data_IF_379016563021
#
_entry.id   IF_379016563021
#
_cell.length_a   1.000
_cell.length_b   1.000
_cell.length_c   1.000
_cell.angle_alpha   90.00
_cell.angle_beta   90.00
_cell.angle_gamma   90.00
#
_symmetry.space_group_name_H-M   'P 1'
#
loop_
_entity.id
_entity.type
_entity.pdbx_description
1 polymer ?
#
# COMPACT_ATOMS: atom_id res chain seq x y z
N UNK A 1 24.38 -9.85 -35.93
CA UNK A 1 24.81 -11.37 -35.23
C UNK A 1 24.90 -10.76 -33.35
N UNK A 2 24.10 -11.74 -33.27
CA UNK A 2 23.96 -12.04 -31.69
C UNK A 2 25.38 -12.14 -30.72
N UNK A 3 25.65 -11.22 -29.89
CA UNK A 3 26.78 -11.10 -28.67
C UNK A 3 25.82 -11.97 -27.84
N UNK A 4 26.33 -13.37 -27.05
CA UNK A 4 25.62 -13.96 -26.05
C UNK A 4 26.05 -12.90 -24.62
N UNK A 5 24.66 -12.83 -23.59
CA UNK A 5 25.23 -12.78 -22.69
C UNK A 5 25.87 -13.74 -21.29
N UNK A 6 26.42 -13.51 -20.67
CA UNK A 6 27.26 -14.77 -19.94
C UNK A 6 26.15 -14.74 -18.69
N UNK A 7 25.52 -16.02 -17.93
CA UNK A 7 24.41 -16.17 -16.99
C UNK A 7 25.32 -16.44 -15.96
N UNK A 8 25.65 -15.51 -14.78
CA UNK A 8 26.24 -15.65 -13.54
C UNK A 8 25.02 -15.70 -12.61
N UNK A 9 24.30 -16.57 -12.02
CA UNK A 9 23.70 -16.79 -11.01
C UNK A 9 24.26 -16.71 -9.63
N UNK A 10 24.14 -16.41 -9.06
CA UNK A 10 25.13 -15.86 -7.92
C UNK A 10 24.40 -16.32 -6.66
N UNK A 11 24.46 -17.74 -5.93
CA UNK A 11 23.51 -18.31 -5.26
C UNK A 11 23.58 -17.38 -3.65
N UNK A 12 22.95 -16.85 -3.26
CA UNK A 12 22.37 -16.39 -1.82
C UNK A 12 23.05 -17.37 -1.15
N UNK A 13 23.26 -17.39 0.06
CA UNK A 13 24.15 -18.10 1.33
C UNK A 13 23.26 -19.02 1.80
N UNK A 14 23.48 -20.61 1.82
CA UNK A 14 23.14 -21.50 2.60
C UNK A 14 22.42 -21.54 4.06
N UNK A 15 23.22 -20.45 4.63
CA UNK A 15 22.69 -19.88 6.27
C UNK A 15 21.41 -19.44 6.33
N UNK A 16 20.25 -19.51 5.84
CA UNK A 16 19.19 -18.72 6.08
C UNK A 16 17.95 -20.43 6.12
N UNK A 17 18.56 -21.64 6.01
CA UNK A 17 17.66 -22.57 5.41
C UNK A 17 17.37 -23.48 6.55
N UNK A 18 18.52 -24.05 7.30
CA UNK A 18 18.89 -24.46 8.42
C UNK A 18 18.91 -23.90 10.45
N UNK A 19 17.57 -23.12 10.94
CA UNK A 19 17.62 -22.69 12.13
C UNK A 19 16.56 -22.67 12.78
N UNK A 20 15.93 -23.54 13.65
CA UNK A 20 15.22 -23.50 14.74
C UNK A 20 14.14 -22.44 14.87
N UNK A 21 13.29 -22.49 14.16
CA UNK A 21 11.85 -21.96 15.22
C UNK A 21 10.84 -22.72 15.38
N UNK A 22 11.34 -24.49 15.68
CA UNK A 22 11.00 -25.32 16.76
C UNK A 22 10.89 -25.34 18.33
N UNK A 23 12.22 -24.20 18.51
CA UNK A 23 12.39 -24.90 19.98
C UNK A 23 11.59 -23.57 21.24
N UNK A 24 11.20 -22.26 20.48
CA UNK A 24 10.64 -20.96 21.39
C UNK A 24 9.12 -21.43 21.43
N UNK A 25 7.99 -22.28 20.81
CA UNK A 25 6.71 -22.22 20.94
C UNK A 25 6.66 -23.10 22.34
N UNK A 26 7.71 -24.17 22.62
CA UNK A 26 7.70 -25.13 23.73
C UNK A 26 7.50 -24.77 24.72
N UNK A 27 8.45 -23.56 24.68
CA UNK A 27 8.99 -23.33 26.32
C UNK A 27 7.87 -22.03 26.73
N UNK A 28 7.24 -21.77 25.93
CA UNK A 28 6.33 -20.24 25.91
C UNK A 28 4.88 -21.54 26.48
N UNK A 29 4.43 -22.48 26.23
CA UNK A 29 3.49 -23.43 26.58
C UNK A 29 3.79 -24.48 27.80
N UNK A 30 4.63 -24.17 27.92
CA UNK A 30 5.53 -24.82 29.72
C UNK A 30 5.35 -23.71 30.72
N UNK A 31 5.38 -22.45 30.40
CA UNK A 31 5.46 -21.45 31.97
C UNK A 31 4.03 -20.78 31.21
N UNK A 32 3.13 -21.42 30.71
CA UNK A 32 1.51 -21.04 31.40
C UNK A 32 0.41 -21.77 31.79
N UNK A 33 0.85 -23.35 32.57
CA UNK A 33 0.58 -24.53 32.95
C UNK A 33 0.15 -23.86 34.21
N UNK A 34 0.08 -23.28 35.35
CA UNK A 34 -0.81 -23.02 36.17
C UNK A 34 -1.53 -22.24 36.29
N UNK A 35 -2.08 -21.51 35.46
CA UNK A 35 -3.42 -20.21 35.44
C UNK A 35 -4.72 -20.66 34.50
N UNK A 36 -4.43 -21.87 33.98
CA UNK A 36 -5.23 -22.30 32.78
C UNK A 36 -6.08 -23.49 33.27
N UNK A 37 -6.64 -23.73 34.43
CA UNK A 37 -7.34 -24.67 34.58
C UNK A 37 -9.21 -24.04 34.93
N UNK A 38 -9.27 -23.18 34.94
CA UNK A 38 -10.81 -22.02 35.42
C UNK A 38 -11.61 -22.04 34.07
N UNK A 39 -10.93 -21.38 32.87
CA UNK A 39 -11.52 -20.89 31.95
C UNK A 39 -11.68 -21.74 30.36
N UNK A 40 -11.09 -23.10 31.12
CA UNK A 40 -12.00 -24.07 30.09
C UNK A 40 -12.79 -25.05 29.62
N UNK A 41 -13.67 -24.65 30.70
CA UNK A 41 -15.22 -24.49 31.19
C UNK A 41 -16.05 -23.77 30.28
N UNK A 42 -15.39 -22.74 30.11
CA UNK A 42 -16.33 -21.83 29.05
C UNK A 42 -15.94 -21.89 27.47
N UNK A 43 -15.56 -22.40 27.10
CA UNK A 43 -15.03 -22.44 25.99
C UNK A 43 -15.77 -23.26 25.16
N UNK A 44 -16.07 -24.77 25.90
CA UNK A 44 -17.37 -25.64 24.60
C UNK A 44 -18.46 -24.95 24.80
N UNK A 45 -18.62 -23.93 24.74
CA UNK A 45 -20.62 -23.32 25.25
C UNK A 45 -20.25 -22.49 23.98
N UNK A 46 -19.00 -21.59 23.26
CA UNK A 46 -19.27 -20.78 22.19
C UNK A 46 -18.83 -21.69 21.07
N UNK A 47 -18.44 -22.96 20.44
CA UNK A 47 -18.08 -23.70 19.26
C UNK A 47 -19.67 -24.01 19.18
N UNK A 48 -20.53 -24.32 19.96
CA UNK A 48 -21.53 -25.31 19.77
C UNK A 48 -22.59 -24.16 19.20
N UNK A 49 -22.69 -22.81 19.70
CA UNK A 49 -23.60 -21.32 19.03
C UNK A 49 -23.18 -20.63 18.00
N UNK A 50 -21.86 -21.03 17.23
CA UNK A 50 -21.53 -20.97 15.92
C UNK A 50 -22.12 -22.14 14.98
N UNK A 51 -21.90 -23.40 15.45
CA UNK A 51 -22.18 -24.73 14.62
C UNK A 51 -23.99 -24.52 14.57
N UNK A 52 -24.54 -24.08 15.78
CA UNK A 52 -26.10 -23.94 15.46
C UNK A 52 -26.59 -22.99 14.72
N UNK A 53 -25.87 -21.77 14.35
CA UNK A 53 -26.25 -20.73 14.07
C UNK A 53 -26.26 -21.10 12.20
N UNK A 54 -25.40 -21.63 11.73
CA UNK A 54 -25.23 -22.26 10.73
C UNK A 54 -26.12 -23.26 10.70
N UNK A 55 -27.53 -23.93 11.57
CA UNK A 55 -27.97 -24.55 11.22
C UNK A 55 -29.30 -24.74 11.37
N UNK A 56 -29.39 -22.95 11.85
CA UNK A 56 -30.85 -22.26 12.05
C UNK A 56 -30.77 -21.70 10.72
N UNK A 57 -30.12 -21.09 9.80
CA UNK A 57 -30.41 -20.53 8.73
C UNK A 57 -30.92 -21.55 7.96
N UNK A 58 -30.80 -22.90 7.86
CA UNK A 58 -31.64 -23.43 6.57
C UNK A 58 -33.04 -24.33 6.72
N UNK A 59 -34.01 -23.25 7.30
CA UNK A 59 -35.17 -23.17 8.22
C UNK A 59 -36.04 -21.73 7.60
N UNK A 60 -35.43 -21.06 7.06
CA UNK A 60 -36.60 -19.70 6.54
C UNK A 60 -37.16 -20.08 5.48
N UNK A 61 -38.25 -20.52 5.03
CA UNK A 61 -38.42 -20.32 3.68
C UNK A 61 -39.18 -18.82 3.17
N UNK A 62 -38.95 -18.52 1.93
CA UNK A 62 -39.70 -17.78 1.27
C UNK A 62 -39.41 -16.18 1.50
N UNK A 63 -38.64 -15.53 1.14
CA UNK A 63 -38.34 -14.17 0.90
C UNK A 63 -37.67 -14.19 -0.41
N UNK A 64 -37.52 -15.63 -1.65
CA UNK A 64 -36.90 -16.12 -2.88
C UNK A 64 -37.27 -14.91 -4.23
N UNK A 65 -36.45 -13.76 -4.08
CA UNK A 65 -36.02 -13.21 -5.51
C UNK A 65 -34.91 -12.41 -5.49
N UNK A 66 -34.49 -11.68 -3.68
CA UNK A 66 -33.24 -10.72 -4.17
C UNK A 66 -31.62 -11.34 -3.48
N UNK A 67 -31.64 -12.30 -2.76
CA UNK A 67 -30.92 -13.28 -2.37
C UNK A 67 -30.20 -14.00 -3.21
N UNK A 68 -31.09 -14.80 -4.19
CA UNK A 68 -30.70 -15.62 -5.34
C UNK A 68 -29.70 -15.67 -6.28
N UNK A 69 -30.43 -13.60 -6.60
CA UNK A 69 -29.50 -12.91 -7.65
C UNK A 69 -28.44 -12.37 -7.11
N UNK A 70 -27.69 -12.24 -5.95
CA UNK A 70 -26.84 -11.98 -5.54
C UNK A 70 -25.57 -13.61 -5.66
N UNK A 71 -26.01 -14.34 -4.76
CA UNK A 71 -25.33 -15.35 -5.06
C UNK A 71 -25.12 -15.55 -6.35
N UNK A 72 -26.03 -15.79 -7.30
CA UNK A 72 -25.85 -16.26 -8.79
C UNK A 72 -24.72 -15.26 -9.41
N UNK A 73 -24.75 -13.82 -8.98
CA UNK A 73 -23.89 -12.58 -9.43
C UNK A 73 -22.39 -13.31 -8.95
N UNK A 74 -22.48 -13.47 -7.65
CA UNK A 74 -20.99 -13.97 -7.02
C UNK A 74 -20.55 -15.28 -7.72
N UNK A 75 -21.73 -16.26 -8.16
CA UNK A 75 -20.90 -16.96 -8.98
C UNK A 75 -20.61 -16.59 -10.46
N UNK A 76 -21.33 -15.85 -10.82
CA UNK A 76 -20.80 -15.60 -11.85
C UNK A 76 -19.36 -14.81 -12.26
N UNK A 77 -19.26 -13.82 -11.65
CA UNK A 77 -18.03 -13.23 -11.16
C UNK A 77 -17.04 -14.25 -11.09
N UNK A 78 -17.04 -15.15 -9.94
CA UNK A 78 -15.91 -16.12 -10.05
C UNK A 78 -15.75 -16.87 -10.85
N UNK A 79 -16.78 -17.54 -12.02
CA UNK A 79 -16.70 -18.26 -12.71
C UNK A 79 -16.39 -17.49 -13.88
N UNK A 80 -16.46 -16.33 -13.91
CA UNK A 80 -15.52 -15.74 -15.13
C UNK A 80 -14.57 -15.48 -14.90
N UNK A 81 -13.80 -15.17 -13.70
CA UNK A 81 -12.11 -14.93 -12.99
C UNK A 81 -11.39 -15.66 -13.49
N UNK A 82 -12.29 -17.35 -13.06
CA UNK A 82 -11.30 -18.46 -13.01
C UNK A 82 -11.29 -18.62 -15.15
N UNK A 83 -12.29 -18.39 -15.77
CA UNK A 83 -12.52 -19.01 -16.89
C UNK A 83 -11.30 -18.05 -17.54
N UNK A 84 -11.11 -16.80 -17.58
CA UNK A 84 -10.66 -15.49 -18.34
C UNK A 84 -8.97 -16.23 -17.42
N UNK A 85 -8.70 -16.91 -16.06
CA UNK A 85 -7.39 -16.86 -16.07
C UNK A 85 -6.68 -15.68 -15.31
N UNK A 86 -7.59 -14.72 -14.99
CA UNK A 86 -7.16 -13.32 -14.05
C UNK A 86 -6.22 -13.87 -12.99
N UNK A 87 -6.58 -14.55 -12.11
CA UNK A 87 -5.98 -15.40 -11.19
C UNK A 87 -4.60 -16.28 -11.44
N UNK A 88 -4.66 -16.95 -11.92
CA UNK A 88 -3.65 -17.93 -12.46
C UNK A 88 -3.42 -18.43 -13.63
N UNK A 89 -2.03 -18.69 -14.22
CA UNK A 89 -1.39 -19.39 -15.67
C UNK A 89 -2.27 -18.82 -16.96
N UNK A 90 -1.90 -16.98 -16.84
CA UNK A 90 -2.44 -16.34 -17.95
C UNK A 90 -1.43 -16.90 -19.12
N UNK A 91 -1.61 -17.32 -20.02
CA UNK A 91 -0.97 -17.64 -21.46
C UNK A 91 -0.33 -16.56 -22.07
N UNK A 92 1.01 -16.85 -22.23
CA UNK A 92 2.34 -15.88 -22.97
C UNK A 92 1.72 -15.82 -24.62
N UNK A 93 0.77 -16.39 -24.67
CA UNK A 93 0.07 -15.95 -26.00
C UNK A 93 -1.21 -15.21 -26.27
N UNK A 94 -1.38 -14.60 -24.81
CA UNK A 94 -2.49 -13.77 -25.01
C UNK A 94 -2.18 -12.53 -25.39
N UNK A 95 -3.35 -11.35 -25.70
CA UNK A 95 -2.89 -9.76 -25.76
C UNK A 95 -2.48 -9.63 -24.07
N UNK A 96 -1.53 -8.89 -23.46
CA UNK A 96 -1.26 -7.72 -22.52
C UNK A 96 -2.89 -6.87 -22.37
N UNK A 97 -2.97 -6.38 -23.48
CA UNK A 97 -4.61 -5.43 -23.58
C UNK A 97 -4.73 -5.50 -24.91
N UNK A 98 -6.24 -5.63 -24.89
CA UNK A 98 -6.83 -5.60 -26.24
C UNK A 98 -7.12 -3.95 -26.63
N UNK A 99 -6.40 -3.06 -27.09
CA UNK A 99 -6.29 -1.59 -26.92
C UNK A 99 -7.43 -1.06 -27.90
N UNK A 100 -8.12 -0.16 -27.57
CA UNK A 100 -9.31 0.41 -28.77
C UNK A 100 -8.72 1.90 -28.00
N UNK A 101 -8.87 2.61 -29.03
CA UNK A 101 -8.78 4.41 -28.35
C UNK A 101 -10.05 4.65 -27.58
N UNK A 102 -10.20 5.88 -27.26
CA UNK A 102 -11.10 6.35 -25.96
C UNK A 102 -12.65 6.00 -26.65
N UNK A 103 -12.53 6.94 -27.70
CA UNK A 103 -13.77 7.24 -28.45
C UNK A 103 -14.30 5.62 -29.11
N UNK A 104 -13.39 4.71 -29.39
CA UNK A 104 -13.87 3.30 -30.31
C UNK A 104 -14.45 2.42 -28.97
N UNK A 105 -13.67 2.45 -28.00
CA UNK A 105 -14.07 2.02 -26.40
C UNK A 105 -15.33 2.26 -25.68
N UNK A 106 -15.70 3.70 -26.04
CA UNK A 106 -17.12 4.21 -25.57
C UNK A 106 -18.38 3.73 -26.54
N UNK A 107 -18.01 3.54 -27.85
CA UNK A 107 -18.87 2.95 -29.10
C UNK A 107 -19.42 1.32 -28.48
N UNK A 108 -18.21 0.63 -27.74
CA UNK A 108 -18.10 -0.91 -27.63
C UNK A 108 -19.12 -0.70 -26.06
N UNK A 109 -18.41 -0.41 -25.43
CA UNK A 109 -18.53 -0.55 -23.96
C UNK A 109 -20.42 -0.23 -23.55
N UNK A 110 -20.77 -1.29 -22.96
CA UNK A 110 -21.80 -1.41 -22.52
C UNK A 110 -22.44 -0.30 -21.12
N UNK A 111 -21.98 0.52 -20.92
CA UNK A 111 -21.56 1.22 -19.56
C UNK A 111 -22.80 2.33 -18.89
N UNK A 112 -24.01 2.25 -19.67
CA UNK A 112 -24.78 3.32 -19.46
C UNK A 112 -25.51 3.06 -18.37
N UNK A 113 -26.08 4.28 -17.82
CA UNK A 113 -27.00 3.80 -16.73
C UNK A 113 -27.89 4.73 -17.23
N UNK A 114 -29.41 3.56 -16.45
CA UNK A 114 -30.59 3.73 -17.17
C UNK A 114 -31.41 3.93 -15.38
N UNK A 115 -32.70 4.56 -15.61
CA UNK A 115 -33.28 4.34 -14.26
C UNK A 115 -33.97 2.59 -13.52
N UNK A 116 -33.84 1.86 -14.91
CA UNK A 116 -34.45 0.47 -15.07
C UNK A 116 -32.99 -0.28 -14.55
N UNK A 117 -33.35 -1.34 -14.10
CA UNK A 117 -32.09 -2.10 -13.29
C UNK A 117 -32.13 -3.16 -14.92
N UNK A 118 -30.72 -3.74 -14.82
CA UNK A 118 -30.61 -4.78 -15.83
C UNK A 118 -30.62 -6.33 -15.54
N UNK A 119 -30.59 -7.01 -16.26
CA UNK A 119 -30.98 -8.35 -16.60
C UNK A 119 -29.00 -9.14 -15.62
N UNK A 120 -29.42 -10.03 -15.38
CA UNK A 120 -28.40 -10.74 -15.14
C UNK A 120 -27.22 -11.57 -16.50
N UNK A 121 -28.05 -11.54 -17.16
CA UNK A 121 -27.15 -11.77 -19.21
C UNK A 121 -26.52 -10.51 -19.24
N UNK A 122 -27.42 -9.41 -19.28
CA UNK A 122 -26.63 -8.15 -19.36
C UNK A 122 -25.60 -7.51 -18.47
N UNK A 123 -25.40 -7.82 -17.23
CA UNK A 123 -24.57 -7.67 -16.72
C UNK A 123 -22.90 -8.22 -16.74
N UNK A 124 -23.67 -9.92 -17.33
CA UNK A 124 -22.68 -10.57 -17.83
C UNK A 124 -22.14 -10.38 -18.79
N UNK A 125 -22.42 -9.81 -20.19
CA UNK A 125 -21.81 -9.00 -20.90
C UNK A 125 -21.41 -7.92 -20.80
N UNK A 126 -21.37 -6.81 -19.88
CA UNK A 126 -20.96 -5.71 -19.42
C UNK A 126 -19.05 -6.27 -18.49
N UNK A 127 -19.52 -7.48 -18.13
CA UNK A 127 -18.16 -8.12 -17.39
C UNK A 127 -17.42 -8.54 -17.93
N UNK A 128 -17.94 -9.33 -19.19
CA UNK A 128 -17.32 -9.96 -19.78
C UNK A 128 -16.31 -8.85 -21.01
N UNK A 129 -16.98 -7.92 -20.91
CA UNK A 129 -16.69 -6.60 -21.62
C UNK A 129 -14.95 -5.69 -21.18
N UNK A 130 -15.37 -5.30 -19.55
CA UNK A 130 -14.56 -5.08 -19.14
C UNK A 130 -13.22 -6.26 -18.62
N UNK A 131 -13.75 -7.39 -18.55
CA UNK A 131 -12.54 -8.22 -18.68
C UNK A 131 -11.73 -7.97 -20.05
N UNK A 132 -12.11 -8.09 -20.88
CA UNK A 132 -12.26 -7.83 -22.45
C UNK A 132 -11.05 -7.18 -22.49
N UNK A 133 -11.29 -5.66 -22.32
CA UNK A 133 -10.89 -4.52 -23.13
C UNK A 133 -9.37 -3.68 -21.90
N UNK A 134 -9.80 -4.39 -20.34
CA UNK A 134 -8.70 -4.08 -19.74
C UNK A 134 -7.54 -4.49 -19.77
N UNK A 135 -6.49 -3.93 -18.84
CA UNK A 135 -5.17 -4.31 -18.93
C UNK A 135 -4.66 -5.22 -18.39
N UNK A 136 -4.08 -6.64 -18.67
CA UNK A 136 -3.70 -7.57 -17.93
C UNK A 136 -2.55 -7.34 -17.32
N UNK A 137 -2.82 -6.63 -15.99
CA UNK A 137 -1.55 -6.07 -15.18
C UNK A 137 -0.73 -7.64 -14.49
N UNK A 138 -1.58 -8.84 -14.16
CA UNK A 138 -0.90 -9.69 -14.23
C UNK A 138 -0.17 -10.54 -15.50
N UNK A 139 -0.53 -10.18 -16.28
CA UNK A 139 0.78 -11.17 -17.36
C UNK A 139 1.96 -10.53 -17.38
N UNK A 140 2.48 -11.97 -17.48
CA UNK A 140 3.88 -11.94 -17.21
C UNK A 140 5.13 -11.13 -17.89
N UNK A 141 4.48 -10.38 -19.31
CA UNK A 141 4.94 -9.22 -20.12
C UNK A 141 4.27 -7.48 -19.55
N UNK A 142 3.78 -7.63 -18.80
CA UNK A 142 3.92 -6.36 -18.28
C UNK A 142 4.45 -5.63 -17.42
N UNK A 143 5.22 -4.42 -17.84
CA UNK A 143 6.29 -4.28 -17.38
C UNK A 143 6.23 -2.36 -17.56
N UNK A 144 4.75 -1.90 -17.16
CA UNK A 144 4.79 -0.86 -17.89
C UNK A 144 4.49 0.38 -16.19
N UNK A 145 4.32 -0.56 -15.05
CA UNK A 145 4.03 0.02 -13.79
C UNK A 145 4.84 -0.50 -12.78
N UNK A 146 5.38 0.49 -11.47
CA UNK A 146 5.98 0.00 -10.41
C UNK A 146 5.30 -1.44 -9.91
N UNK A 147 4.30 -2.25 -10.58
CA UNK A 147 3.39 -3.08 -9.85
C UNK A 147 3.13 -3.89 -10.97
N UNK A 148 2.87 -5.29 -10.52
CA UNK A 148 2.37 -6.59 -11.46
C UNK A 148 2.15 -7.87 -11.10
N UNK A 149 1.83 -8.46 -11.80
CA UNK A 149 1.82 -9.71 -11.79
C UNK A 149 0.18 -9.81 -10.18
N UNK A 150 -0.18 -11.02 -9.93
CA UNK A 150 -0.94 -11.35 -8.80
C UNK A 150 -0.88 -12.06 -7.78
N UNK A 151 -0.95 -11.44 -6.68
CA UNK A 151 -0.91 -12.86 -5.47
C UNK A 151 -1.87 -13.34 -5.22
N UNK A 152 -2.30 -15.23 -5.19
CA UNK A 152 -3.26 -15.29 -4.91
C UNK A 152 -4.24 -15.23 -3.36
N UNK A 153 -3.61 -15.25 -2.29
CA UNK A 153 -3.40 -15.58 -1.28
C UNK A 153 -3.91 -13.20 -0.85
N UNK A 154 -3.06 -12.44 -1.31
CA UNK A 154 -3.52 -11.17 -1.21
C UNK A 154 -4.76 -10.60 -1.48
N UNK A 155 -4.98 -11.92 -3.08
CA UNK A 155 -6.54 -11.37 -3.75
C UNK A 155 -7.61 -12.06 -2.67
N UNK A 156 -7.54 -13.16 -1.95
CA UNK A 156 -8.23 -14.23 -1.10
C UNK A 156 -8.49 -13.16 -0.11
N UNK A 157 -7.11 -12.43 0.66
CA UNK A 157 -7.29 -11.45 1.45
C UNK A 157 -8.56 -10.33 0.94
N UNK A 158 -8.19 -9.49 -0.12
CA UNK A 158 -8.98 -8.63 -0.87
C UNK A 158 -10.72 -8.56 -1.01
N UNK A 159 -10.56 -9.90 -1.36
CA UNK A 159 -12.26 -10.42 -1.45
C UNK A 159 -12.73 -10.47 0.03
N UNK A 160 -12.18 -10.68 1.04
CA UNK A 160 -12.83 -11.17 2.48
C UNK A 160 -12.94 -9.70 3.15
N UNK A 161 -12.17 -8.72 2.72
CA UNK A 161 -12.42 -7.27 2.88
C UNK A 161 -13.23 -6.41 2.53
N UNK A 162 -13.61 -6.66 1.05
CA UNK A 162 -14.83 -6.12 -0.13
C UNK A 162 -16.14 -6.90 0.81
N UNK A 163 -16.25 -8.23 1.34
CA UNK A 163 -17.04 -8.81 1.00
C UNK A 163 -17.60 -8.35 2.92
N UNK A 164 -16.62 -7.91 3.85
CA UNK A 164 -17.14 -7.50 5.27
C UNK A 164 -17.25 -6.13 5.23
N UNK A 165 -17.13 -5.21 4.01
CA UNK A 165 -17.07 -3.99 3.86
C UNK A 165 -17.32 -3.33 5.54
N UNK A 166 -16.01 -3.26 6.24
CA UNK A 166 -16.35 -2.03 7.36
C UNK A 166 -15.27 -0.94 7.27
N UNK A 167 -15.19 -0.52 8.25
CA UNK A 167 -14.74 0.97 8.28
C UNK A 167 -13.00 0.31 9.09
N UNK A 168 -11.57 1.22 8.63
CA UNK A 168 -11.02 0.78 9.55
C UNK A 168 -10.71 2.56 10.39
N UNK A 169 -11.58 2.70 11.05
CA UNK A 169 -12.06 3.70 11.89
C UNK A 169 -12.10 3.43 13.91
N UNK A 170 -12.65 2.82 14.26
CA UNK A 170 -12.84 1.95 15.37
C UNK A 170 -12.62 0.76 15.91
N UNK A 171 -12.04 0.73 16.96
CA UNK A 171 -12.16 -1.11 17.62
C UNK A 171 -13.34 -1.63 17.28
N UNK A 172 -14.44 -0.72 17.87
CA UNK A 172 -16.35 -1.50 17.69
C UNK A 172 -16.16 -2.00 16.54
N UNK A 173 -16.31 -1.34 15.17
CA UNK A 173 -16.75 -1.34 14.00
C UNK A 173 -15.58 -2.77 13.30
N UNK A 174 -14.25 -2.29 13.62
CA UNK A 174 -13.17 -3.07 12.72
C UNK A 174 -12.09 -3.82 13.84
N UNK A 175 -12.56 -4.28 14.76
CA UNK A 175 -11.73 -5.18 16.23
C UNK A 175 -10.78 -5.80 15.05
N UNK A 176 -10.94 -6.80 14.27
CA UNK A 176 -9.73 -7.22 13.88
C UNK A 176 -9.03 -6.63 12.88
N UNK A 177 -9.41 -5.79 12.39
CA UNK A 177 -8.46 -5.43 10.97
C UNK A 177 -7.65 -4.32 12.02
N UNK A 178 -8.33 -3.22 13.01
CA UNK A 178 -7.27 -2.84 13.89
C UNK A 178 -6.15 -3.73 14.40
N UNK A 179 -6.66 -4.85 15.13
CA UNK A 179 -5.32 -5.87 15.36
C UNK A 179 -4.51 -5.87 14.28
N UNK A 180 -4.67 -6.51 13.41
CA UNK A 180 -4.21 -6.74 11.84
C UNK A 180 -3.00 -5.88 11.73
N UNK A 181 -3.82 -4.73 11.63
CA UNK A 181 -3.26 -3.38 11.07
C UNK A 181 -2.13 -3.18 12.08
N UNK A 182 -2.40 -2.56 13.54
CA UNK A 182 -1.17 -2.98 14.77
C UNK A 182 0.02 -3.39 14.44
N UNK A 183 -0.14 -4.80 14.00
CA UNK A 183 0.59 -5.95 13.76
C UNK A 183 1.62 -5.77 12.60
N UNK A 184 0.77 -5.14 11.56
CA UNK A 184 1.52 -5.40 10.57
C UNK A 184 2.30 -3.89 10.92
N UNK A 185 2.28 -3.02 11.25
CA UNK A 185 2.93 -2.01 11.66
C UNK A 185 4.29 -2.28 12.17
N UNK A 186 3.77 -2.96 13.23
CA UNK A 186 4.89 -3.49 14.04
C UNK A 186 6.07 -4.26 13.58
N UNK A 187 5.73 -4.99 12.72
CA UNK A 187 6.43 -5.56 12.21
C UNK A 187 7.24 -5.01 10.88
N UNK A 188 6.58 -4.68 10.75
CA UNK A 188 7.38 -3.02 9.54
C UNK A 188 8.27 -2.45 9.83
N UNK A 189 8.21 -1.93 11.48
CA UNK A 189 8.82 -1.18 12.33
C UNK A 189 10.27 -1.80 12.42
N UNK A 190 9.76 -3.27 13.18
CA UNK A 190 10.96 -4.01 13.64
C UNK A 190 11.88 -4.46 12.23
N UNK A 191 11.25 -4.40 11.32
CA UNK A 191 12.14 -4.57 9.73
C UNK A 191 13.27 -3.24 9.88
N UNK A 192 12.51 -2.32 9.73
CA UNK A 192 13.73 -1.05 10.01
C UNK A 192 14.61 -1.10 11.45
N UNK A 193 14.37 -2.02 12.22
CA UNK A 193 15.17 -1.41 13.34
C UNK A 193 14.65 -0.78 14.79
N UNK A 194 13.56 -0.43 14.78
CA UNK A 194 12.88 0.38 15.30
C UNK A 194 12.29 -0.26 16.44
N UNK A 195 13.12 -0.16 17.81
CA UNK A 195 12.21 -0.67 19.08
C UNK A 195 11.06 0.06 19.90
N UNK A 196 10.78 1.50 18.90
CA UNK A 196 9.38 2.05 19.18
C UNK A 196 9.03 2.75 17.82
N UNK A 197 7.79 2.23 16.85
CA UNK A 197 7.95 3.15 15.92
C UNK A 197 5.70 2.92 16.00
N UNK A 198 5.53 3.99 15.09
CA UNK A 198 3.97 4.17 15.18
C UNK A 198 4.14 4.02 13.68
N UNK A 199 2.68 4.05 13.06
CA UNK A 199 2.20 4.37 11.68
C UNK A 199 1.02 4.09 11.39
N UNK A 200 0.40 4.28 10.30
CA UNK A 200 -0.99 4.09 9.46
C UNK A 200 -1.18 3.77 8.15
N UNK A 201 -1.62 2.83 7.69
CA UNK A 201 -2.06 2.50 5.89
C UNK A 201 -2.62 3.94 5.25
N UNK A 202 -2.29 4.28 4.18
CA UNK A 202 -2.35 5.42 4.02
C UNK A 202 -2.86 4.99 2.05
N UNK A 203 -3.99 5.88 1.49
CA UNK A 203 -4.77 5.78 0.28
C UNK A 203 -3.43 5.74 -0.79
N UNK A 204 -2.21 5.14 -0.82
CA UNK A 204 -1.23 5.49 -1.78
C UNK A 204 0.19 6.64 -1.42
N UNK A 205 1.14 6.00 -1.70
CA UNK A 205 2.52 6.65 -0.64
C UNK A 205 2.78 8.13 -0.58
N UNK A 206 1.59 9.02 -2.01
CA UNK A 206 2.15 10.01 -2.06
C UNK A 206 1.11 10.68 -1.02
N UNK A 207 0.41 10.05 -0.44
CA UNK A 207 -0.57 10.60 1.06
C UNK A 207 0.47 10.18 1.91
N UNK A 208 1.43 9.23 2.16
CA UNK A 208 2.30 8.95 3.43
C UNK A 208 3.50 10.04 3.19
N UNK A 209 3.84 10.54 1.96
CA UNK A 209 4.86 11.82 2.24
C UNK A 209 4.09 12.90 2.72
N UNK A 210 3.04 13.10 2.47
CA UNK A 210 2.02 14.33 2.87
C UNK A 210 2.02 14.09 4.31
N UNK A 211 1.77 12.83 4.60
CA UNK A 211 1.63 12.75 6.16
C UNK A 211 2.91 12.81 6.79
N UNK A 212 4.25 12.50 5.94
CA UNK A 212 5.40 12.87 6.94
C UNK A 212 5.68 14.25 7.31
N UNK A 213 5.34 15.04 6.07
CA UNK A 213 5.45 16.30 6.17
C UNK A 213 5.02 17.42 7.03
N UNK A 214 3.83 16.48 6.99
CA UNK A 214 2.28 16.96 8.31
C UNK A 214 2.93 16.83 9.49
N UNK A 215 3.57 15.37 9.84
CA UNK A 215 4.19 14.96 11.08
C UNK A 215 5.46 16.66 11.53
N UNK A 216 6.41 16.56 10.53
CA UNK A 216 7.62 17.42 10.52
C UNK A 216 7.17 18.61 10.90
N UNK A 217 6.48 19.35 10.39
CA UNK A 217 5.86 20.34 10.34
C UNK A 217 5.09 20.81 11.54
N UNK A 218 4.60 19.72 12.17
CA UNK A 218 3.81 19.71 13.95
C UNK A 218 5.03 19.61 14.70
N UNK A 219 5.64 19.14 14.46
CA UNK A 219 7.04 18.71 15.33
C UNK A 219 7.50 19.84 15.42
N UNK A 220 7.79 20.90 14.44
CA UNK A 220 8.78 22.10 14.81
C UNK A 220 8.00 23.09 14.89
N UNK A 221 6.59 23.01 14.73
CA UNK A 221 5.71 24.43 15.09
C UNK A 221 4.31 23.90 15.23
N UNK A 222 4.16 23.27 16.44
CA UNK A 222 2.71 22.54 16.58
C UNK A 222 1.55 23.50 16.81
N UNK A 223 1.56 24.83 16.88
CA UNK A 223 0.71 26.01 16.85
C UNK A 223 0.01 25.63 15.41
N UNK A 224 0.79 25.64 15.09
CA UNK A 224 0.10 26.11 13.16
C UNK A 224 -0.96 24.86 13.05
N UNK A 225 -1.42 23.84 13.69
CA UNK A 225 -2.41 23.41 13.78
C UNK A 225 -3.75 23.97 13.91
N UNK A 226 -3.47 24.55 14.73
CA UNK A 226 -4.83 26.33 15.05
C UNK A 226 -4.59 27.47 14.35
N UNK A 227 -2.80 27.93 14.39
CA UNK A 227 -2.82 28.88 13.82
C UNK A 227 -2.98 29.28 12.28
N UNK A 228 -2.80 28.03 11.99
CA UNK A 228 -2.51 27.92 10.42
C UNK A 228 -1.10 28.54 10.27
N UNK A 229 -0.29 28.57 8.66
CA UNK A 229 0.94 28.67 8.42
C UNK A 229 1.31 30.29 8.41
N UNK A 230 0.48 31.49 8.32
CA UNK A 230 0.13 32.72 8.12
C UNK A 230 1.29 33.35 9.12
N UNK A 231 2.07 34.33 8.86
CA UNK A 231 3.12 34.86 9.91
C UNK A 231 4.35 33.83 10.02
N UNK A 232 4.57 32.60 10.11
CA UNK A 232 5.68 31.52 9.99
C UNK A 232 6.34 32.58 9.19
N UNK A 233 8.03 32.10 9.28
CA UNK A 233 8.70 32.18 8.47
C UNK A 233 8.72 31.52 7.10
N UNK A 234 9.09 31.65 5.91
CA UNK A 234 8.75 30.19 4.59
C UNK A 234 9.34 28.90 4.89
N UNK A 235 8.55 27.81 5.16
CA UNK A 235 8.92 26.70 5.32
C UNK A 235 9.78 26.11 4.27
N UNK A 236 11.18 25.62 4.37
CA UNK A 236 11.45 24.82 2.99
C UNK A 236 11.62 23.37 3.41
N UNK A 237 10.98 22.37 2.19
CA UNK A 237 11.73 21.49 2.34
C UNK A 237 12.51 20.83 1.12
N UNK A 238 13.56 19.39 1.37
CA UNK A 238 14.10 19.23 0.50
C UNK A 238 14.24 18.06 0.03
N UNK A 239 13.96 17.69 -1.44
CA UNK A 239 14.01 16.40 -2.10
C UNK A 239 15.15 15.91 -3.26
N UNK A 240 15.69 15.19 -3.47
CA UNK A 240 16.40 14.69 -4.89
C UNK A 240 15.57 15.77 -6.36
N UNK A 241 16.46 15.86 -7.08
CA UNK A 241 15.68 16.01 -8.59
C UNK A 241 15.32 14.73 -8.95
N UNK A 242 15.73 13.96 -8.76
CA UNK A 242 15.42 12.34 -9.16
C UNK A 242 13.83 11.70 -7.98
N UNK A 243 13.62 12.32 -6.98
CA UNK A 243 12.57 12.23 -6.27
C UNK A 243 11.33 12.52 -6.26
N UNK A 244 10.52 11.18 -5.89
CA UNK A 244 8.94 11.62 -6.52
C UNK A 244 8.07 12.92 -6.66
N UNK A 245 7.27 13.25 -7.52
CA UNK A 245 6.76 14.44 -7.83
C UNK A 245 5.83 14.83 -6.18
N UNK A 246 5.62 13.57 -5.55
CA UNK A 246 4.49 13.82 -4.35
C UNK A 246 5.11 14.90 -3.84
N UNK A 247 6.22 15.13 -3.44
CA UNK A 247 6.90 16.35 -2.33
C UNK A 247 6.29 17.52 -2.44
N UNK A 248 6.37 17.86 -4.02
CA UNK A 248 5.91 19.39 -4.18
C UNK A 248 4.52 19.10 -4.55
N UNK A 249 3.87 18.36 -4.57
CA UNK A 249 2.21 18.08 -4.75
C UNK A 249 1.72 18.46 -3.19
N UNK A 250 2.39 17.84 -2.66
CA UNK A 250 2.32 17.80 -0.48
C UNK A 250 2.44 19.33 -0.30
N UNK A 251 3.57 19.70 -0.51
CA UNK A 251 3.46 21.19 0.06
C UNK A 251 2.99 22.53 -0.92
N UNK A 252 2.45 22.10 -2.02
CA UNK A 252 1.30 22.83 -2.75
C UNK A 252 -0.10 22.84 -2.00
N UNK A 253 -0.33 21.50 -1.36
CA UNK A 253 -1.88 21.16 -0.40
C UNK A 253 -1.74 21.79 0.63
N UNK A 254 -0.43 21.22 1.24
CA UNK A 254 -0.34 22.28 2.66
C UNK A 254 -0.09 23.63 2.46
N UNK A 255 -0.04 24.17 1.84
CA UNK A 255 -0.13 25.58 2.00
C UNK A 255 1.26 26.43 2.10
N UNK A 256 2.29 25.51 1.52
CA UNK A 256 3.83 25.78 1.62
C UNK A 256 4.16 26.26 0.15
N UNK A 257 3.56 26.30 -0.95
CA UNK A 257 4.01 26.46 -2.25
C UNK A 257 5.00 25.54 -2.81
N UNK A 258 5.01 24.98 -3.74
CA UNK A 258 5.93 24.09 -4.80
C UNK A 258 7.40 24.84 -4.72
N UNK A 259 7.03 26.36 -4.91
CA UNK A 259 8.68 26.85 -4.57
C UNK A 259 9.54 26.80 -3.95
N UNK A 260 8.93 26.68 -2.17
CA UNK A 260 9.40 26.19 -1.59
C UNK A 260 9.96 24.76 -0.95
N UNK A 261 9.48 24.06 -1.98
CA UNK A 261 10.73 22.58 -2.37
C UNK A 261 11.93 22.83 -3.08
N UNK A 262 12.99 22.46 -2.56
CA UNK A 262 14.02 22.71 -3.15
C UNK A 262 14.68 21.57 -3.62
N UNK A 263 14.86 21.41 -5.33
CA UNK A 263 15.00 20.42 -5.90
C UNK A 263 16.88 20.34 -5.94
N UNK A 264 17.33 19.24 -4.66
CA UNK A 264 18.77 18.91 -4.45
C UNK A 264 18.90 18.28 -5.56
N UNK A 265 20.58 18.45 -5.60
CA UNK A 265 21.53 17.94 -7.22
C UNK A 265 21.63 16.66 -6.85
N UNK A 266 21.29 15.37 -7.81
CA UNK A 266 21.76 14.44 -7.67
C UNK A 266 23.08 14.12 -8.35
N UNK A 267 23.78 12.88 -8.13
CA UNK A 267 24.88 12.35 -8.70
C UNK A 267 24.74 11.53 -9.90
N UNK A 268 25.90 11.11 -10.65
CA UNK A 268 25.51 10.48 -12.09
C UNK A 268 24.73 8.94 -12.22
N UNK A 269 24.71 8.74 -10.41
CA UNK A 269 24.09 7.13 -10.36
C UNK A 269 22.55 7.29 -9.86
N UNK A 270 21.92 8.88 -10.09
CA UNK A 270 20.65 9.09 -9.63
C UNK A 270 19.96 9.65 -7.97
N UNK A 271 21.43 9.39 -7.62
CA UNK A 271 21.56 9.59 -5.65
C UNK A 271 21.41 10.83 -5.14
N UNK A 272 20.99 11.78 -4.33
CA UNK A 272 20.90 13.06 -3.77
C UNK A 272 22.58 13.21 -3.01
N UNK A 273 23.19 14.30 -3.45
CA UNK A 273 24.57 14.57 -2.97
C UNK A 273 24.50 15.21 -1.72
N UNK A 274 24.53 14.81 -0.63
CA UNK A 274 24.87 15.16 0.53
C UNK A 274 24.93 16.86 1.08
N UNK A 275 26.33 16.79 -0.10
CA UNK A 275 26.67 18.52 0.07
C UNK A 275 25.86 19.55 -0.65
N UNK A 276 25.37 19.43 -2.05
CA UNK A 276 24.08 19.90 -1.93
C UNK A 276 23.07 20.15 -1.45
N UNK A 277 22.76 19.30 -0.50
CA UNK A 277 21.88 19.43 0.35
C UNK A 277 22.53 20.53 1.38
N UNK A 278 23.90 20.38 2.04
CA UNK A 278 23.93 21.28 2.70
C UNK A 278 23.72 23.03 2.02
N UNK A 279 24.64 22.44 1.15
CA UNK A 279 24.60 23.90 0.64
C UNK A 279 23.16 24.60 0.81
N UNK A 280 22.15 23.91 0.00
CA UNK A 280 20.99 24.04 -0.45
C UNK A 280 19.86 24.67 1.54
N UNK A 281 20.39 24.20 1.81
CA UNK A 281 19.74 24.63 3.19
C UNK A 281 20.31 25.73 3.78
N UNK A 282 21.80 26.26 3.83
CA UNK A 282 22.55 27.12 3.75
C UNK A 282 22.18 28.39 3.23
N UNK A 283 21.27 28.03 2.12
CA UNK A 283 20.89 29.25 1.09
C UNK A 283 19.34 29.45 1.38
N UNK A 284 18.60 28.64 1.97
CA UNK A 284 17.43 28.70 2.49
C UNK A 284 17.29 29.71 3.58
N UNK A 285 18.27 29.30 4.23
CA UNK A 285 18.55 30.38 5.74
C UNK A 285 18.92 31.53 5.04
N UNK A 286 19.97 31.66 4.74
CA UNK A 286 20.15 32.91 4.46
C UNK A 286 19.02 33.94 3.87
N UNK A 287 18.11 33.82 2.77
CA UNK A 287 16.70 34.20 2.52
C UNK A 287 15.67 34.30 3.32
N UNK A 288 16.32 34.00 4.84
CA UNK A 288 15.44 34.11 6.25
C UNK A 288 13.79 33.00 5.98
N UNK A 289 14.13 31.74 5.18
CA UNK A 289 13.46 30.96 5.05
C UNK A 289 13.86 29.86 6.26
N UNK A 290 12.61 28.82 6.78
CA UNK A 290 13.01 27.91 7.63
C UNK A 290 13.16 27.01 6.68
N UNK A 291 14.41 25.66 6.66
CA UNK A 291 14.25 24.74 6.36
C UNK A 291 13.76 23.79 7.29
N UNK A 292 12.78 23.00 7.05
CA UNK A 292 12.20 21.54 8.60
C UNK A 292 12.36 20.07 7.71
N UNK A 293 12.44 19.83 6.08
CA UNK A 293 11.72 18.55 5.71
C UNK A 293 12.89 17.94 5.05
N UNK A 294 13.08 16.83 4.62
CA UNK A 294 14.45 16.29 3.87
C UNK A 294 13.45 14.68 3.41
N UNK A 295 13.60 14.74 2.07
CA UNK A 295 13.03 13.69 1.96
C UNK A 295 13.88 12.66 0.70
N UNK A 296 14.91 11.50 1.49
CA UNK A 296 15.35 10.95 0.79
C UNK A 296 14.90 9.90 0.06
N UNK A 297 14.85 9.31 -0.87
CA UNK A 297 14.63 8.35 -1.91
C UNK A 297 15.00 6.94 -1.61
N UNK A 298 14.63 5.64 -1.30
CA UNK A 298 14.73 4.37 -1.21
C UNK A 298 14.58 3.17 -2.45
N UNK A 299 14.83 4.00 -3.59
CA UNK A 299 14.11 3.53 -5.07
C UNK A 299 13.60 4.45 -5.99
N UNK A 300 14.34 5.09 -6.61
CA UNK A 300 13.69 6.97 -7.63
C UNK A 300 12.72 5.53 -8.72
N UNK A 301 12.04 6.32 -8.77
CA UNK A 301 10.65 5.75 -9.90
C UNK A 301 11.62 5.17 -11.32
N UNK A 302 12.16 6.35 -11.78
CA UNK A 302 12.94 5.86 -12.97
C UNK A 302 14.19 4.89 -12.96
N UNK A 303 15.32 5.14 -11.76
CA UNK A 303 16.76 4.93 -11.78
C UNK A 303 16.76 3.36 -11.07
N UNK A 304 15.82 3.44 -10.06
CA UNK A 304 15.53 2.16 -8.87
C UNK A 304 17.27 2.79 -8.03
N UNK A 305 17.66 4.49 -8.16
CA UNK A 305 18.68 5.10 -7.10
C UNK A 305 18.04 5.17 -5.90
N UNK A 306 18.91 4.52 -4.61
CA UNK A 306 19.15 5.34 -3.07
C UNK A 306 19.90 5.77 -2.98
N UNK A 307 19.83 6.83 -2.02
CA UNK A 307 20.53 7.48 -1.98
C UNK A 307 21.00 7.60 -0.33
N UNK A 308 21.86 8.48 -0.37
CA UNK A 308 23.42 8.26 1.42
C UNK A 308 22.46 8.43 2.05
N UNK A 309 21.58 7.69 2.82
CA UNK A 309 20.31 7.59 4.00
C UNK A 309 21.53 7.59 5.33
N UNK A 310 22.78 7.66 5.55
CA UNK A 310 23.90 7.48 6.89
C UNK A 310 24.24 9.31 6.65
N UNK A 311 24.55 9.67 5.00
CA UNK A 311 25.10 10.76 4.90
C UNK A 311 24.06 12.01 5.18
N UNK A 312 22.92 11.78 5.02
CA UNK A 312 22.05 12.90 4.61
C UNK A 312 21.52 12.71 5.92
N UNK A 313 21.67 11.48 7.34
CA UNK A 313 21.07 11.57 8.39
C UNK A 313 21.88 12.66 9.07
N UNK A 314 23.07 12.53 9.07
CA UNK A 314 24.44 13.18 9.68
C UNK A 314 23.57 14.72 9.21
N UNK A 315 23.62 14.86 8.24
CA UNK A 315 23.02 16.58 7.98
C UNK A 315 21.84 16.93 8.22
N UNK A 316 20.75 16.13 8.55
CA UNK A 316 19.50 16.10 9.26
C UNK A 316 19.79 16.58 10.55
N UNK A 317 20.56 15.94 10.80
CA UNK A 317 20.60 16.01 12.28
C UNK A 317 21.57 17.10 12.59
N UNK A 318 22.40 17.71 12.51
CA UNK A 318 23.59 18.79 12.34
C UNK A 318 22.33 20.03 12.40
N UNK A 319 22.09 20.20 11.11
CA UNK A 319 20.46 21.16 10.50
C UNK A 319 19.12 21.40 11.38
N UNK A 320 18.96 20.68 12.43
CA UNK A 320 17.63 20.43 13.09
C UNK A 320 16.71 20.45 11.68
N UNK A 321 16.47 19.01 10.92
CA UNK A 321 15.73 19.00 10.19
C UNK A 321 15.09 17.54 10.23
N UNK A 322 13.73 17.25 10.15
CA UNK A 322 13.06 15.92 9.31
C UNK A 322 13.51 15.09 8.56
N UNK A 323 14.02 14.18 8.66
CA UNK A 323 14.45 13.11 7.71
C UNK A 323 13.23 12.18 7.48
N UNK A 324 12.72 12.28 6.25
CA UNK A 324 11.81 11.29 5.80
C UNK A 324 12.60 10.21 4.73
N UNK A 325 11.93 8.95 4.52
CA UNK A 325 13.02 8.31 3.56
C UNK A 325 11.34 7.79 2.64
N UNK A 326 11.32 8.02 1.41
CA UNK A 326 10.44 8.00 0.49
C UNK A 326 10.83 6.50 -0.07
#
# INVERSE_FOLDING_TARGET
MAASAPSTYTKLPECLMNGGLHTSLTNIVQNGHSSMNDEVQNGHSSLNEVQNGYSSLQNCTKTESSFDEGEAMLKLVLDLVLKTKLVTGMSTSEKVVNFKHPKELKEVLLVGVERSGCSLEEVEEVLQQVVHYSVKTQHPYFYNQLYGGIDEVALAGAWVTEALNTNQYTYEVAPVFILVEDYVISQLTNIFGYSNGDGIFAPGGSMSNMYAMVMARYKKYPDVKRTGVFGLKPLVAFSSDQGHYSVSKSASWLGLGMDNVVSVASDSEGRMKPEALVEAVARARARGCEPFFVNATAGTTVLGAYDPFHQLADVCAQEDLWLNVD
#
